data_IF_550354801612
#
_entry.id   IF_550354801612
#
_cell.length_a   1.000
_cell.length_b   1.000
_cell.length_c   1.000
_cell.angle_alpha   90.00
_cell.angle_beta   90.00
_cell.angle_gamma   90.00
#
_symmetry.space_group_name_H-M   'P 1'
#
loop_
_entity.id
_entity.type
_entity.pdbx_description
1 polymer ?
#
# COMPACT_ATOMS: atom_id res chain seq x y z
N UNK A 1 -5.93 -8.46 8.07
CA UNK A 1 -4.54 -9.54 8.73
C UNK A 1 -3.87 -8.46 9.92
N UNK A 2 -3.12 -7.19 9.18
CA UNK A 2 -1.71 -6.30 9.60
C UNK A 2 -2.33 -5.63 10.62
N UNK A 3 -3.66 -4.96 11.19
CA UNK A 3 -4.34 -4.92 12.39
C UNK A 3 -4.59 -5.59 13.76
N UNK A 4 -3.90 -6.99 13.52
CA UNK A 4 -3.90 -8.38 14.68
C UNK A 4 -2.25 -8.35 14.80
N UNK A 5 -1.44 -7.58 13.38
CA UNK A 5 0.15 -7.43 14.28
C UNK A 5 0.03 -6.49 15.53
N UNK A 6 1.13 -7.11 15.96
CA UNK A 6 1.32 -5.98 17.45
C UNK A 6 1.97 -4.65 17.24
N UNK A 7 2.47 -4.60 16.44
CA UNK A 7 3.30 -3.12 15.81
C UNK A 7 2.32 -2.63 15.51
N UNK A 8 1.24 -2.62 14.75
CA UNK A 8 0.47 -1.89 14.22
C UNK A 8 -0.89 -1.62 15.24
N UNK A 9 -1.43 -2.85 16.17
CA UNK A 9 -2.02 -2.72 16.95
C UNK A 9 -1.43 -1.31 17.91
N UNK A 10 -0.44 -1.97 18.34
CA UNK A 10 0.22 -0.53 19.46
C UNK A 10 0.18 1.04 18.79
N UNK A 11 0.54 1.28 17.87
CA UNK A 11 0.79 2.21 17.03
C UNK A 11 -0.67 2.93 16.98
N UNK A 12 -2.08 2.20 16.71
CA UNK A 12 -3.36 2.29 17.23
C UNK A 12 -3.87 2.79 18.40
N UNK A 13 -2.96 2.04 19.22
CA UNK A 13 -3.38 2.44 20.75
C UNK A 13 -3.09 3.71 21.21
N UNK A 14 -1.65 4.56 20.36
CA UNK A 14 -1.17 5.54 20.63
C UNK A 14 -1.62 6.46 19.85
N UNK A 15 -2.61 6.40 19.08
CA UNK A 15 -3.13 6.68 18.29
C UNK A 15 -4.63 7.27 18.59
N UNK A 16 -4.98 6.33 19.64
CA UNK A 16 -6.46 6.88 20.17
C UNK A 16 -6.40 6.79 21.88
N UNK A 17 -5.13 6.79 22.33
CA UNK A 17 -5.05 7.31 23.38
C UNK A 17 -4.73 9.30 22.81
N UNK A 18 -4.51 9.80 22.34
CA UNK A 18 -4.30 10.79 21.46
C UNK A 18 -2.51 11.26 21.79
N UNK A 19 -2.03 10.47 21.88
CA UNK A 19 -0.22 10.10 21.84
C UNK A 19 0.36 11.31 20.77
N UNK A 20 -0.32 11.42 19.87
CA UNK A 20 0.40 11.93 18.52
C UNK A 20 -0.67 12.95 17.99
N UNK A 21 -1.61 13.11 18.52
CA UNK A 21 -2.54 14.38 18.69
C UNK A 21 -3.72 13.79 17.29
N UNK A 22 -4.43 14.25 16.70
CA UNK A 22 -4.74 14.07 15.15
C UNK A 22 -3.79 13.90 14.25
N UNK A 23 -4.33 12.37 13.42
CA UNK A 23 -3.32 12.04 12.81
C UNK A 23 -3.86 12.78 11.53
N UNK A 24 -2.99 13.57 10.76
CA UNK A 24 -3.02 14.51 9.52
C UNK A 24 -2.32 13.16 8.07
N UNK A 25 -1.41 12.76 8.20
CA UNK A 25 -1.11 11.90 6.91
C UNK A 25 -0.58 10.50 7.67
N UNK A 26 -0.92 9.38 6.67
CA UNK A 26 -0.58 8.16 6.91
C UNK A 26 0.36 8.06 5.46
N UNK A 27 1.63 7.23 6.06
CA UNK A 27 2.47 6.79 4.39
C UNK A 27 2.49 5.18 4.71
N UNK A 28 2.09 4.82 3.27
CA UNK A 28 2.39 2.90 3.49
C UNK A 28 2.81 2.53 2.39
N UNK A 29 3.72 1.56 2.38
CA UNK A 29 4.79 1.33 1.34
C UNK A 29 5.07 -0.12 1.49
N UNK A 30 4.65 -1.17 0.47
CA UNK A 30 4.43 -2.43 0.24
C UNK A 30 5.19 -2.63 -0.85
N UNK A 31 6.56 -3.51 -0.66
CA UNK A 31 7.25 -3.69 -1.67
C UNK A 31 7.56 -5.36 -1.31
N UNK A 32 7.44 -6.30 -2.56
CA UNK A 32 7.73 -7.50 -2.77
C UNK A 32 9.18 -7.38 -2.80
N UNK A 33 9.91 -8.82 -2.13
CA UNK A 33 10.87 -8.71 -2.41
C UNK A 33 11.59 -9.80 -3.53
N UNK A 34 12.58 -9.51 -4.57
CA UNK A 34 12.84 -10.00 -5.80
C UNK A 34 12.91 -11.74 -5.31
N UNK A 35 13.03 -12.08 -5.04
CA UNK A 35 13.25 -13.29 -4.42
C UNK A 35 11.56 -14.50 -4.64
N UNK A 36 10.30 -13.34 -4.11
CA UNK A 36 9.13 -13.82 -4.39
C UNK A 36 8.41 -14.02 -6.28
N UNK A 37 9.72 -13.22 -6.73
CA UNK A 37 9.09 -12.40 -8.06
C UNK A 37 8.19 -13.92 -9.16
N UNK A 38 8.69 -15.21 -9.27
CA UNK A 38 8.35 -16.04 -10.13
C UNK A 38 6.84 -16.53 -9.73
N UNK A 39 6.54 -17.10 -8.14
CA UNK A 39 5.39 -16.72 -7.61
C UNK A 39 4.50 -15.31 -8.00
N UNK A 40 4.77 -14.68 -7.78
CA UNK A 40 3.78 -13.73 -8.04
C UNK A 40 3.71 -13.57 -9.41
N UNK A 41 4.52 -13.72 -10.46
CA UNK A 41 3.98 -13.05 -11.69
C UNK A 41 2.93 -14.66 -12.12
N UNK A 42 3.04 -15.84 -11.81
CA UNK A 42 2.37 -17.60 -12.10
C UNK A 42 0.89 -16.40 -11.36
N UNK A 43 0.81 -15.47 -10.03
CA UNK A 43 -0.53 -15.34 -9.52
C UNK A 43 -1.34 -14.21 -10.10
N UNK A 44 -0.34 -12.87 -11.13
CA UNK A 44 -0.79 -12.29 -11.01
C UNK A 44 -1.96 -11.60 -12.33
N UNK A 45 -2.13 -13.09 -12.79
CA UNK A 45 -3.29 -13.58 -14.09
C UNK A 45 -4.19 -13.22 -13.19
N UNK A 46 -4.60 -13.13 -11.71
CA UNK A 46 -5.22 -13.93 -10.68
C UNK A 46 -5.97 -13.21 -9.46
N UNK A 47 -4.62 -12.45 -9.70
CA UNK A 47 -4.56 -11.16 -8.28
C UNK A 47 -6.10 -10.09 -8.27
N UNK A 48 -6.32 -9.86 -9.61
CA UNK A 48 -7.28 -8.74 -9.26
C UNK A 48 -6.79 -6.99 -9.61
N UNK A 49 -5.47 -7.15 -9.77
CA UNK A 49 -4.20 -6.29 -10.06
C UNK A 49 -3.72 -5.54 -8.64
N UNK A 50 -2.34 -4.85 -9.30
CA UNK A 50 -1.38 -4.29 -8.18
C UNK A 50 -2.07 -3.75 -6.91
N UNK A 51 -3.01 -2.88 -7.33
CA UNK A 51 -3.95 -2.49 -6.05
C UNK A 51 -4.82 -3.20 -5.46
N UNK A 52 -5.41 -4.00 -5.91
CA UNK A 52 -6.10 -5.08 -5.30
C UNK A 52 -5.85 -6.13 -4.20
N UNK A 53 -4.69 -6.57 -4.68
CA UNK A 53 -3.63 -7.87 -3.94
C UNK A 53 -2.73 -6.81 -3.07
N UNK A 54 -1.63 -5.52 -3.56
CA UNK A 54 -1.02 -5.15 -2.65
C UNK A 54 -1.69 -4.62 -1.70
N UNK A 55 -2.16 -3.45 -2.18
CA UNK A 55 -2.38 -2.37 -1.69
C UNK A 55 -4.03 -2.26 -0.23
N UNK A 56 -4.39 -3.55 -0.42
CA UNK A 56 -5.72 -3.87 0.33
C UNK A 56 -5.59 -3.28 1.34
N UNK A 57 -4.11 -4.04 2.01
CA UNK A 57 -3.62 -3.56 3.08
C UNK A 57 -3.08 -2.69 3.86
N UNK A 58 -2.56 -1.80 2.89
CA UNK A 58 -2.21 0.08 3.04
C UNK A 58 -3.17 0.89 3.48
N UNK A 59 -4.37 0.46 2.38
CA UNK A 59 -5.85 1.46 2.60
C UNK A 59 -6.50 0.74 3.61
N UNK A 60 -6.73 -0.48 3.94
CA UNK A 60 -7.13 -0.96 5.51
C UNK A 60 -6.63 -0.11 6.46
N UNK A 61 -5.24 -0.12 6.65
CA UNK A 61 -4.07 0.54 7.68
C UNK A 61 -4.46 2.47 8.09
N UNK A 62 -4.38 3.13 6.24
CA UNK A 62 -4.63 4.37 6.08
C UNK A 62 -6.34 4.31 6.69
N UNK A 63 -7.17 4.25 6.44
CA UNK A 63 -8.54 3.88 6.97
C UNK A 63 -8.69 3.85 8.62
N UNK A 64 -8.22 2.96 8.98
CA UNK A 64 -7.46 2.43 10.58
C UNK A 64 -6.98 3.61 10.96
N UNK A 65 -6.05 3.98 11.00
CA UNK A 65 -5.21 5.10 11.80
C UNK A 65 -6.01 6.41 11.26
N UNK A 66 -6.66 6.89 10.19
CA UNK A 66 -7.51 8.24 10.39
C UNK A 66 -8.44 8.36 11.00
N UNK A 67 -9.14 6.85 11.52
CA UNK A 67 -10.41 6.87 12.02
C UNK A 67 -11.55 7.43 10.44
N UNK A 68 -11.38 7.34 9.60
CA UNK A 68 -11.99 7.92 8.53
C UNK A 68 -12.09 6.98 6.94
N UNK A 69 -13.26 7.35 6.28
CA UNK A 69 -13.80 6.86 4.65
C UNK A 69 -12.67 7.70 4.17
N UNK A 70 -12.24 7.23 2.70
CA UNK A 70 -11.79 7.66 1.52
C UNK A 70 -12.81 8.53 0.86
N UNK A 71 -12.63 9.76 0.23
CA UNK A 71 -12.86 10.56 0.12
C UNK A 71 -13.27 10.76 -2.09
N UNK A 72 -11.51 10.98 -2.05
CA UNK A 72 -11.17 11.12 -3.19
C UNK A 72 -9.87 10.36 -3.51
N UNK A 73 -9.43 9.65 -4.60
CA UNK A 73 -8.13 9.09 -4.68
C UNK A 73 -7.59 9.62 -6.12
N UNK A 74 -6.57 9.86 -5.95
CA UNK A 74 -5.41 10.31 -7.48
C UNK A 74 -4.06 8.74 -7.33
N UNK A 75 -4.07 7.89 -8.28
CA UNK A 75 -3.45 6.80 -8.78
C UNK A 75 -2.51 7.18 -9.95
N UNK A 76 -1.68 6.32 -9.86
CA UNK A 76 -1.04 6.39 -11.13
C UNK A 76 -0.25 5.05 -11.01
N UNK A 77 0.46 4.49 -11.40
CA UNK A 77 0.59 3.23 -12.26
C UNK A 77 2.12 2.95 -13.35
N UNK A 78 2.78 2.30 -13.60
CA UNK A 78 3.41 1.82 -14.70
C UNK A 78 4.21 0.28 -14.72
N UNK A 79 4.14 -0.27 -15.76
CA UNK A 79 5.18 -1.13 -16.14
C UNK A 79 6.88 -0.96 -16.43
N UNK A 80 7.19 -1.27 -15.81
CA UNK A 80 9.21 -0.82 -15.54
C UNK A 80 9.63 -1.95 -15.98
N UNK A 81 9.88 -3.35 -15.18
CA UNK A 81 10.55 -4.53 -15.14
C UNK A 81 9.86 -5.52 -15.73
N UNK A 82 8.32 -5.78 -15.73
CA UNK A 82 7.87 -7.01 -16.24
C UNK A 82 6.56 -6.71 -16.99
N UNK A 83 6.66 -7.38 -18.38
CA UNK A 83 5.94 -6.95 -19.55
C UNK A 83 4.47 -7.76 -19.50
N UNK A 84 5.03 -8.70 -18.38
CA UNK A 84 3.49 -9.47 -18.21
C UNK A 84 2.48 -8.43 -17.54
N UNK A 85 2.82 -7.51 -17.00
CA UNK A 85 1.76 -6.43 -16.67
C UNK A 85 1.36 -5.56 -17.49
N UNK A 86 1.81 -5.66 -18.59
CA UNK A 86 1.13 -4.77 -19.74
C UNK A 86 0.19 -5.46 -20.43
N UNK A 87 0.13 -6.71 -20.79
CA UNK A 87 -0.62 -7.89 -21.25
C UNK A 87 -1.62 -7.85 -20.29
N UNK A 88 -1.66 -7.81 -18.96
CA UNK A 88 -2.78 -7.93 -17.99
C UNK A 88 -3.69 -6.49 -17.81
N UNK A 89 -3.15 -5.43 -17.99
CA UNK A 89 -3.28 -3.77 -18.10
C UNK A 89 -3.09 -3.82 -16.94
N UNK A 90 -1.98 -4.07 -16.14
CA UNK A 90 -1.82 -3.98 -15.05
C UNK A 90 -0.05 -3.21 -14.87
N UNK A 91 0.13 -3.02 -13.57
CA UNK A 91 1.52 -2.24 -13.28
C UNK A 91 2.00 -3.20 -12.19
N UNK A 92 3.22 -3.09 -12.63
CA UNK A 92 4.29 -3.63 -11.72
C UNK A 92 4.89 -2.33 -10.57
N UNK A 93 4.43 -1.27 -10.60
CA UNK A 93 4.84 -0.02 -10.11
C UNK A 93 3.88 0.69 -9.72
N UNK A 94 3.27 0.95 -8.60
CA UNK A 94 1.96 2.14 -8.35
C UNK A 94 1.80 3.08 -6.87
N UNK A 95 1.85 4.21 -7.59
CA UNK A 95 1.98 5.02 -6.23
C UNK A 95 0.14 5.75 -5.93
N UNK A 96 -0.16 6.06 -4.90
CA UNK A 96 -1.62 6.66 -4.46
C UNK A 96 -1.86 7.80 -3.86
N UNK A 97 -2.45 8.92 -4.33
CA UNK A 97 -2.74 9.79 -2.45
C UNK A 97 -3.76 9.72 -2.74
N UNK A 98 -4.49 9.67 -1.25
CA UNK A 98 -5.23 9.44 -0.76
C UNK A 98 -6.26 10.82 -0.12
N UNK A 99 -7.33 11.53 0.08
CA UNK A 99 -7.89 12.62 0.58
C UNK A 99 -8.82 11.86 1.74
N UNK A 100 -8.60 11.79 2.72
CA UNK A 100 -10.24 11.27 4.19
C UNK A 100 -11.36 12.29 3.94
N UNK A 101 -12.98 11.55 4.11
CA UNK A 101 -13.52 12.62 4.71
C UNK A 101 -13.43 13.49 5.94
N UNK A 102 -12.57 13.37 6.37
CA UNK A 102 -12.02 14.19 7.84
C UNK A 102 -10.85 14.91 7.71
N UNK A 103 -10.14 15.34 6.30
CA UNK A 103 -9.33 15.99 6.24
C UNK A 103 -7.90 15.30 6.45
N UNK A 104 -7.83 14.24 6.75
CA UNK A 104 -6.56 13.22 7.05
C UNK A 104 -5.99 13.26 5.27
N UNK A 105 -4.86 12.51 4.93
CA UNK A 105 -4.10 12.71 3.78
C UNK A 105 -3.66 10.69 3.87
N UNK A 106 -3.61 10.11 3.07
CA UNK A 106 -2.86 8.77 2.93
C UNK A 106 -1.87 9.11 1.87
N UNK A 107 -0.83 8.42 1.71
CA UNK A 107 -0.51 8.40 0.79
C UNK A 107 0.48 6.71 0.63
N UNK A 108 0.05 6.12 -0.32
CA UNK A 108 1.17 4.60 -0.58
C UNK A 108 1.71 4.45 -1.83
N UNK A 109 2.85 3.85 -2.18
CA UNK A 109 3.42 3.39 -2.68
C UNK A 109 3.67 1.80 -2.81
N UNK A 110 3.51 0.83 -4.16
CA UNK A 110 3.86 -0.47 -4.17
C UNK A 110 4.57 -0.91 -5.23
N UNK A 111 5.66 -1.87 -5.34
CA UNK A 111 6.29 -2.22 -6.19
C UNK A 111 6.17 -3.65 -6.02
N UNK A 112 6.70 -4.24 -7.33
CA UNK A 112 6.88 -5.64 -7.41
C UNK A 112 8.51 -6.19 -7.43
N UNK A 113 9.28 -5.03 -6.81
CA UNK A 113 10.59 -5.62 -7.27
C UNK A 113 11.70 -4.47 -6.24
N UNK A 114 11.47 -5.04 -5.40
CA UNK A 114 12.42 -4.42 -4.37
C UNK A 114 13.91 -4.10 -4.84
N UNK A 115 14.64 -3.29 -5.36
CA UNK A 115 16.16 -3.22 -5.74
C UNK A 115 17.00 -3.76 -4.75
N UNK A 116 18.02 -4.34 -4.89
CA UNK A 116 18.91 -4.81 -3.66
C UNK A 116 20.20 -3.66 -3.46
N UNK A 117 19.93 -2.12 -3.87
CA UNK A 117 21.02 -1.22 -4.07
C UNK A 117 20.51 -0.65 -3.21
N UNK A 118 19.06 -0.60 -2.36
CA UNK A 118 19.12 0.28 -1.27
C UNK A 118 19.15 -0.54 0.20
N UNK A 119 19.65 -1.29 0.58
CA UNK A 119 20.25 -2.60 1.09
C UNK A 119 21.45 -2.58 1.82
N UNK A 120 22.07 -1.11 1.52
CA UNK A 120 23.16 -0.87 2.20
C UNK A 120 23.37 0.11 2.92
#
# INVERSE_FOLDING_TARGET
MRRFDKSYAEAKRKIDNGDIGKVVLVRSYTQDPRSTIESTLKFAPHSGGQYLDMCVHDIDLIRWFTGSDVKNVWAIGGVFEFDLYKELNDADNAAATIQMENGAMGFMFTNRTLCRRLQR
#
